data_IF_025899598777
#
_entry.id   IF_025899598777
#
_cell.length_a   1.000
_cell.length_b   1.000
_cell.length_c   1.000
_cell.angle_alpha   90.00
_cell.angle_beta   90.00
_cell.angle_gamma   90.00
#
_symmetry.space_group_name_H-M   'P 1'
#
loop_
_entity.id
_entity.type
_entity.pdbx_description
1 polymer ?
#
# COMPACT_ATOMS: atom_id res chain seq x y z
N UNK A 1 3.11 -16.44 35.74
CA UNK A 1 3.64 -16.30 34.61
C UNK A 1 2.88 -17.00 33.47
N UNK A 2 2.94 -16.25 32.33
CA UNK A 2 2.05 -16.35 31.22
C UNK A 2 2.29 -17.48 30.53
N UNK A 3 1.21 -17.95 30.03
CA UNK A 3 0.88 -19.57 29.51
C UNK A 3 0.10 -19.22 28.11
N UNK A 4 1.35 -19.12 27.39
CA UNK A 4 0.73 -19.17 26.08
C UNK A 4 1.53 -20.08 25.90
N UNK A 5 -0.16 -20.68 24.73
CA UNK A 5 -0.33 -22.30 24.03
C UNK A 5 1.39 -22.38 23.35
N UNK A 6 1.80 -23.90 22.64
CA UNK A 6 2.88 -23.99 21.86
C UNK A 6 2.12 -23.35 20.84
N UNK A 7 0.98 -23.50 20.39
CA UNK A 7 0.32 -23.20 19.04
C UNK A 7 0.04 -21.88 18.90
N UNK A 8 0.04 -20.90 19.93
CA UNK A 8 -0.05 -19.67 19.26
C UNK A 8 1.54 -18.87 19.65
N UNK A 9 2.25 -19.78 20.06
CA UNK A 9 3.82 -19.39 19.15
C UNK A 9 4.25 -19.66 18.23
N UNK A 10 4.26 -21.04 17.81
CA UNK A 10 4.13 -20.93 16.08
C UNK A 10 3.29 -20.49 15.10
N UNK A 11 1.91 -20.03 15.62
CA UNK A 11 1.33 -18.61 14.79
C UNK A 11 1.40 -17.20 14.94
N UNK A 12 2.35 -17.01 15.94
CA UNK A 12 3.21 -15.39 16.03
C UNK A 12 4.57 -15.78 15.22
N UNK A 13 5.21 -16.69 14.97
CA UNK A 13 6.43 -17.09 14.55
C UNK A 13 6.05 -16.83 12.74
N UNK A 14 5.15 -17.83 12.41
CA UNK A 14 4.26 -17.65 10.76
C UNK A 14 4.25 -16.47 10.77
N UNK A 15 2.99 -15.52 11.51
CA UNK A 15 2.84 -14.12 11.14
C UNK A 15 4.33 -13.03 11.18
N UNK A 16 5.36 -13.57 12.37
CA UNK A 16 6.45 -13.16 11.89
C UNK A 16 7.46 -13.06 10.84
N UNK A 17 7.39 -14.03 10.30
CA UNK A 17 8.06 -14.80 8.96
C UNK A 17 7.28 -13.86 7.69
N UNK A 18 5.88 -14.33 7.85
CA UNK A 18 4.97 -13.46 6.46
C UNK A 18 5.24 -11.92 6.55
N UNK A 19 5.32 -11.37 7.78
CA UNK A 19 5.80 -9.83 7.90
C UNK A 19 7.11 -9.56 7.62
N UNK A 20 7.80 -10.11 7.55
CA UNK A 20 9.40 -9.94 7.24
C UNK A 20 9.56 -9.71 5.33
N UNK A 21 8.78 -10.63 4.78
CA UNK A 21 8.33 -11.18 3.37
C UNK A 21 8.10 -10.16 2.75
N UNK A 22 6.61 -9.75 3.60
CA UNK A 22 5.82 -8.56 2.85
C UNK A 22 6.59 -7.31 2.99
N UNK A 23 7.37 -6.90 4.15
CA UNK A 23 8.11 -5.63 4.25
C UNK A 23 9.12 -5.58 3.22
N UNK A 24 9.76 -6.83 3.11
CA UNK A 24 11.42 -6.79 1.97
C UNK A 24 10.21 -6.44 0.51
N UNK A 25 9.49 -7.39 0.09
CA UNK A 25 8.35 -7.34 -1.37
C UNK A 25 8.25 -5.58 -1.34
N UNK A 26 7.61 -5.06 -0.21
CA UNK A 26 7.50 -3.60 -0.09
C UNK A 26 8.51 -2.61 -0.48
N UNK A 27 9.75 -3.20 -0.01
CA UNK A 27 11.13 -2.46 -0.15
C UNK A 27 11.76 -2.76 -1.51
N UNK A 28 11.14 -3.98 -2.32
CA UNK A 28 11.52 -3.79 -3.36
C UNK A 28 10.59 -3.14 -4.57
N UNK A 29 9.58 -3.18 -4.11
CA UNK A 29 8.27 -2.39 -4.91
C UNK A 29 8.74 -0.63 -5.22
N UNK A 30 9.42 -0.48 -4.13
CA UNK A 30 9.32 1.13 -3.66
C UNK A 30 11.22 1.17 -3.62
N UNK A 31 11.61 0.81 -4.82
CA UNK A 31 13.22 1.20 -4.49
C UNK A 31 13.64 3.07 -5.15
N UNK A 32 14.62 3.63 -4.90
CA UNK A 32 15.08 4.89 -5.25
C UNK A 32 15.29 5.05 -6.59
N UNK A 33 15.38 3.55 -7.30
CA UNK A 33 15.67 3.47 -8.99
C UNK A 33 14.55 4.05 -9.81
N UNK A 34 14.91 5.51 -10.87
CA UNK A 34 13.57 6.23 -11.33
C UNK A 34 13.31 5.17 -12.16
N UNK A 35 12.42 4.57 -11.97
CA UNK A 35 11.33 3.79 -12.91
C UNK A 35 10.26 3.58 -12.05
N UNK A 36 9.05 2.77 -12.91
CA UNK A 36 7.80 1.83 -12.19
C UNK A 36 8.19 0.83 -11.36
N UNK A 37 7.47 0.60 -10.22
CA UNK A 37 7.36 -0.33 -9.49
C UNK A 37 7.63 -1.54 -10.52
N UNK A 38 8.31 -2.43 -9.64
CA UNK A 38 8.76 -3.89 -11.73
C UNK A 38 7.72 -4.97 -11.30
N UNK A 39 6.98 -4.62 -12.28
CA UNK A 39 5.77 -6.12 -12.17
C UNK A 39 5.93 -7.08 -11.63
N UNK A 40 7.10 -7.91 -11.75
CA UNK A 40 7.50 -8.78 -10.28
C UNK A 40 6.97 -9.10 -9.11
N UNK A 41 7.05 -7.85 -8.48
CA UNK A 41 7.15 -7.34 -7.37
C UNK A 41 5.48 -6.84 -6.85
N UNK A 42 4.82 -6.08 -7.89
CA UNK A 42 3.29 -5.78 -7.59
C UNK A 42 2.42 -7.44 -7.78
N UNK A 43 3.04 -8.21 -8.79
CA UNK A 43 2.68 -9.31 -9.21
C UNK A 43 2.75 -10.25 -7.35
N UNK A 44 3.52 -10.23 -7.12
CA UNK A 44 3.78 -11.24 -5.81
C UNK A 44 3.24 -10.39 -4.52
N UNK A 45 3.14 -9.01 -4.81
CA UNK A 45 1.83 -8.14 -3.82
C UNK A 45 0.40 -8.19 -3.85
N UNK A 46 -0.02 -8.25 -5.24
CA UNK A 46 -1.81 -8.93 -5.59
C UNK A 46 -1.91 -10.17 -5.29
N UNK A 47 -0.56 -11.56 -5.16
CA UNK A 47 -0.88 -12.66 -4.35
C UNK A 47 -0.74 -12.73 -2.94
N UNK A 48 0.12 -11.87 -2.62
CA UNK A 48 -0.09 -11.58 -0.83
C UNK A 48 -1.89 -11.10 -0.13
N UNK A 49 -2.03 -10.26 -1.18
CA UNK A 49 -3.57 -9.83 -0.63
C UNK A 49 -4.84 -10.69 -0.93
N UNK A 50 -4.38 -11.75 -1.62
CA UNK A 50 -5.32 -13.13 -1.91
C UNK A 50 -5.00 -14.24 -0.75
N UNK A 51 -4.16 -14.08 -0.11
CA UNK A 51 -3.32 -15.38 0.95
C UNK A 51 -4.41 -15.16 2.07
N UNK A 52 -5.55 -16.06 2.90
CA UNK A 52 -5.54 -15.80 3.87
C UNK A 52 -5.44 -15.52 5.63
N UNK A 53 -4.03 -16.03 5.05
CA UNK A 53 -2.71 -15.68 6.14
C UNK A 53 -1.97 -14.53 6.51
N UNK A 54 -2.57 -13.67 5.14
CA UNK A 54 -1.17 -12.54 5.18
C UNK A 54 -2.21 -11.13 5.92
N UNK A 55 -1.55 -10.60 7.00
CA UNK A 55 -2.13 -9.67 6.99
C UNK A 55 -2.26 -8.41 6.58
N UNK A 56 -3.31 -7.97 5.58
CA UNK A 56 -3.95 -7.04 4.91
C UNK A 56 -3.14 -5.86 5.38
N UNK A 57 -3.96 -5.42 6.73
CA UNK A 57 -3.52 -3.89 7.72
C UNK A 57 -1.89 -3.92 7.76
N UNK A 58 -0.82 -4.92 7.66
CA UNK A 58 0.34 -4.72 7.90
C UNK A 58 0.65 -4.59 6.55
N UNK A 59 0.85 -5.02 5.36
CA UNK A 59 0.91 -4.42 4.23
C UNK A 59 0.39 -3.57 3.43
N UNK A 60 -0.86 -2.84 3.55
CA UNK A 60 -1.23 -1.61 3.83
C UNK A 60 -0.32 -0.84 4.26
N UNK A 61 0.08 -0.68 5.72
CA UNK A 61 0.77 -0.01 6.94
C UNK A 61 2.19 -0.11 6.16
N UNK A 62 3.11 -0.94 5.57
CA UNK A 62 4.21 -0.98 5.10
C UNK A 62 4.58 0.05 4.39
N UNK A 63 3.15 0.08 3.00
CA UNK A 63 3.05 0.85 1.90
C UNK A 63 2.77 2.15 2.69
N UNK A 64 1.80 2.59 3.43
CA UNK A 64 1.52 4.15 4.03
C UNK A 64 3.07 4.55 4.52
N UNK A 65 3.46 3.59 5.68
CA UNK A 65 4.74 3.67 5.63
C UNK A 65 6.07 4.81 4.60
N UNK A 66 6.29 4.12 3.66
CA UNK A 66 7.26 4.31 2.62
C UNK A 66 6.48 5.52 1.61
N UNK A 67 5.27 6.25 1.65
CA UNK A 67 5.22 7.07 1.57
C UNK A 67 5.14 8.57 2.63
N UNK A 68 5.63 8.18 3.95
CA UNK A 68 6.70 9.21 4.40
C UNK A 68 8.11 9.48 4.40
N UNK A 69 8.68 8.47 3.24
CA UNK A 69 9.89 8.70 2.85
C UNK A 69 10.70 10.11 2.19
N UNK A 70 11.41 10.49 2.32
CA UNK A 70 11.75 12.17 1.53
C UNK A 70 12.25 12.13 0.21
N UNK A 71 12.29 11.16 -0.33
CA UNK A 71 12.52 10.70 -2.16
C UNK A 71 11.13 10.84 -2.64
N UNK A 72 10.54 11.44 -3.65
CA UNK A 72 9.90 11.59 -4.43
C UNK A 72 9.64 10.21 -5.40
N UNK A 73 10.65 9.87 -5.70
CA UNK A 73 10.67 8.57 -5.93
C UNK A 73 10.01 7.42 -5.52
N UNK A 74 10.07 6.95 -4.20
CA UNK A 74 9.93 6.27 -3.16
C UNK A 74 8.29 6.31 -2.50
N UNK A 75 8.25 7.67 -2.79
CA UNK A 75 6.80 8.32 -2.21
C UNK A 75 5.53 7.86 -2.92
N UNK A 76 6.07 8.08 -4.68
CA UNK A 76 5.11 8.08 -5.87
C UNK A 76 4.74 6.52 -6.34
N UNK A 77 6.31 5.74 -6.09
CA UNK A 77 6.22 4.03 -6.57
C UNK A 77 5.43 3.75 -5.35
N UNK A 78 5.03 4.15 -3.89
CA UNK A 78 4.04 3.70 -2.76
C UNK A 78 3.23 3.87 -3.15
N UNK A 79 2.40 5.11 -3.70
CA UNK A 79 1.38 5.54 -4.23
C UNK A 79 0.97 4.37 -5.59
N UNK A 80 1.61 4.42 -6.44
CA UNK A 80 1.07 3.31 -7.69
C UNK A 80 1.06 2.05 -6.99
N UNK A 81 1.76 1.96 -6.13
CA UNK A 81 1.46 0.47 -5.92
C UNK A 81 0.24 0.16 -4.96
N UNK A 82 -0.10 1.26 -3.93
CA UNK A 82 -0.88 1.28 -3.10
C UNK A 82 -2.50 1.36 -4.27
N UNK A 83 -2.22 1.76 -5.52
CA UNK A 83 -3.68 1.89 -6.37
C UNK A 83 -3.34 0.89 -7.00
N UNK A 84 -2.87 0.02 -7.48
CA UNK A 84 -2.47 -1.18 -7.90
C UNK A 84 -2.74 -2.61 -7.67
N UNK A 85 -2.72 -2.33 -6.14
CA UNK A 85 -3.64 -3.69 -4.79
C UNK A 85 -4.81 -2.93 -4.62
N UNK A 86 -5.45 -1.75 -5.10
CA UNK A 86 -6.88 -1.11 -5.19
C UNK A 86 -7.42 -1.94 -6.63
N UNK A 87 -6.98 -1.97 -7.39
CA UNK A 87 -7.19 -1.99 -8.65
C UNK A 87 -7.00 -3.81 -8.99
N UNK A 88 -6.02 -4.24 -8.65
CA UNK A 88 -5.83 -5.62 -9.36
C UNK A 88 -5.79 -6.41 -8.23
N UNK A 89 -5.38 -6.16 -6.65
CA UNK A 89 -5.78 -6.81 -5.47
C UNK A 89 -6.70 -7.72 -5.42
N UNK A 90 -6.95 -8.21 -4.13
CA UNK A 90 -7.87 -8.53 -3.35
C UNK A 90 -9.17 -7.76 -2.99
N UNK A 91 -10.30 -7.74 -2.74
CA UNK A 91 -11.23 -6.51 -2.05
C UNK A 91 -11.07 -6.10 -1.23
N UNK A 92 -10.48 -7.29 -0.19
CA UNK A 92 -10.55 -6.97 1.46
C UNK A 92 -9.10 -6.00 1.24
N UNK A 93 -8.33 -5.38 0.63
CA UNK A 93 -7.53 -4.23 0.40
C UNK A 93 -7.53 -2.97 0.30
N UNK A 94 -9.01 -3.06 -0.52
CA UNK A 94 -9.72 -1.55 -0.80
C UNK A 94 -10.72 -1.09 0.71
N UNK A 95 -11.11 -2.62 0.59
CA UNK A 95 -12.14 -2.33 2.14
C UNK A 95 -11.40 -2.19 3.44
N UNK A 96 -10.34 -2.43 3.67
CA UNK A 96 -9.31 -1.97 4.48
C UNK A 96 -8.64 -0.12 4.21
N UNK A 97 -8.50 0.01 3.23
CA UNK A 97 -8.32 1.18 2.88
C UNK A 97 -9.39 2.48 3.26
N UNK A 98 -10.45 1.81 2.79
CA UNK A 98 -11.67 2.27 3.14
C UNK A 98 -12.34 2.68 4.35
N UNK A 99 -11.71 1.79 5.47
CA UNK A 99 -11.68 2.30 6.79
C UNK A 99 -11.36 3.59 7.68
N UNK A 100 -11.18 3.71 8.84
CA UNK A 100 -10.55 5.12 8.75
C UNK A 100 -9.71 5.49 9.44
N UNK A 101 -8.58 3.79 9.65
CA UNK A 101 -7.23 4.36 9.80
C UNK A 101 -6.32 4.45 8.54
N UNK A 102 -6.99 4.35 7.21
CA UNK A 102 -5.60 4.44 6.52
C UNK A 102 -5.89 6.12 5.44
N UNK A 103 -5.18 6.91 6.01
CA UNK A 103 -5.56 8.38 5.70
C UNK A 103 -3.96 8.57 4.71
N UNK A 104 -3.83 9.22 3.50
CA UNK A 104 -2.81 9.69 3.03
C UNK A 104 -2.18 10.95 2.97
N UNK A 105 -1.68 11.39 4.39
CA UNK A 105 -1.37 12.93 4.31
C UNK A 105 -0.22 12.93 3.47
N UNK A 106 -0.66 13.44 2.62
CA UNK A 106 0.94 14.19 1.68
C UNK A 106 0.59 15.73 1.26
N UNK A 107 -0.67 15.95 2.05
CA UNK A 107 -0.83 17.76 1.52
C UNK A 107 0.33 19.05 1.29
N UNK A 108 1.42 18.43 2.25
CA UNK A 108 2.86 19.38 2.13
C UNK A 108 4.10 18.84 1.41
N UNK A 109 3.99 17.38 1.15
CA UNK A 109 4.95 16.71 0.31
C UNK A 109 5.42 17.95 -0.16
N UNK A 110 7.29 17.77 -0.07
CA UNK A 110 8.09 18.39 -1.01
C UNK A 110 9.26 17.59 -0.80
N UNK A 111 9.92 17.65 -1.98
CA UNK A 111 11.35 16.79 -2.49
C UNK A 111 11.83 18.00 -3.34
N UNK A 112 12.91 18.52 -2.22
CA UNK A 112 13.41 19.53 -2.99
C UNK A 112 15.08 19.23 -3.31
N UNK A 113 15.64 17.82 -3.55
CA UNK A 113 16.57 17.57 -4.19
C UNK A 113 17.04 17.59 -5.83
N UNK A 114 15.80 18.72 -6.63
CA UNK A 114 16.40 18.93 -7.68
C UNK A 114 15.19 18.97 -8.54
N UNK A 115 15.39 20.11 -9.81
CA UNK A 115 13.98 19.90 -10.57
C UNK A 115 12.99 19.18 -10.44
N UNK A 116 13.37 17.66 -10.97
CA UNK A 116 12.45 16.75 -11.21
C UNK A 116 11.69 16.68 -9.65
N UNK A 117 11.99 16.51 -8.97
CA UNK A 117 11.54 15.96 -7.25
C UNK A 117 10.67 17.54 -7.07
N UNK A 118 11.16 18.54 -7.36
CA UNK A 118 9.71 19.79 -6.99
C UNK A 118 8.49 19.36 -7.98
N UNK A 119 8.38 19.08 -9.35
CA UNK A 119 7.70 19.07 -10.06
C UNK A 119 6.96 18.08 -9.94
N UNK A 120 7.58 16.55 -8.90
CA UNK A 120 7.02 15.37 -8.97
C UNK A 120 6.28 15.37 -7.77
N UNK A 121 6.70 16.65 -6.61
CA UNK A 121 5.96 16.72 -5.27
C UNK A 121 4.52 17.19 -5.54
N UNK A 122 4.35 18.25 -6.97
CA UNK A 122 2.97 18.45 -7.31
C UNK A 122 1.89 17.19 -7.57
N UNK A 123 2.47 16.11 -8.54
CA UNK A 123 1.66 15.18 -8.93
C UNK A 123 1.39 14.44 -7.57
N UNK A 124 2.48 13.79 -6.90
CA UNK A 124 1.86 13.14 -5.46
C UNK A 124 1.21 13.65 -4.63
N UNK A 125 0.88 14.77 -4.42
CA UNK A 125 0.08 15.62 -3.60
C UNK A 125 -1.32 15.15 -4.52
N UNK A 126 -1.07 15.43 -5.44
CA UNK A 126 -2.57 15.80 -6.71
C UNK A 126 -3.21 13.76 -6.30
N UNK A 127 -2.65 12.87 -6.49
CA UNK A 127 -2.81 11.57 -6.74
C UNK A 127 -2.47 10.94 -5.77
N UNK A 128 -2.08 11.40 -4.60
CA UNK A 128 -2.53 10.77 -2.56
C UNK A 128 -4.12 11.37 -2.66
N UNK A 129 -4.41 12.45 -3.05
CA UNK A 129 -5.57 13.21 -3.07
C UNK A 129 -6.55 11.96 -3.53
N UNK A 130 -6.60 12.03 -5.04
CA UNK A 130 -7.10 10.98 -5.32
C UNK A 130 -7.32 9.70 -4.82
N UNK A 131 -6.58 8.89 -4.23
CA UNK A 131 -6.24 7.50 -3.65
C UNK A 131 -7.01 7.62 -2.60
N UNK A 132 -7.26 8.87 -1.67
CA UNK A 132 -8.12 9.00 -0.76
C UNK A 132 -9.63 9.25 -1.06
N UNK A 133 -9.79 9.94 -2.12
CA UNK A 133 -10.71 10.15 -2.92
C UNK A 133 -11.75 8.26 -2.91
N UNK A 134 -10.89 7.75 -3.98
CA UNK A 134 -11.00 6.70 -4.41
C UNK A 134 -11.52 5.58 -2.95
N UNK A 135 -10.88 5.35 -1.78
CA UNK A 135 -11.34 4.70 -0.34
C UNK A 135 -12.56 5.33 -0.02
N UNK A 136 -12.74 7.14 -0.31
CA UNK A 136 -13.95 7.82 0.80
C UNK A 136 -14.83 6.80 -0.45
N UNK A 137 -15.07 7.15 -1.82
CA UNK A 137 -16.12 7.07 -2.58
C UNK A 137 -16.66 4.86 -2.33
N UNK A 138 -15.07 4.59 -2.11
CA UNK A 138 -15.26 2.70 -2.00
C UNK A 138 -16.32 2.55 -0.14
N UNK A 139 -16.15 3.32 0.60
CA UNK A 139 -16.35 3.43 1.71
C UNK A 139 -17.81 3.84 2.04
N UNK A 140 -18.53 4.71 1.21
CA UNK A 140 -19.64 4.96 1.64
C UNK A 140 -20.50 4.53 0.06
N UNK A 141 -20.35 3.44 -0.93
CA UNK A 141 -20.94 3.18 -1.85
C UNK A 141 -20.73 1.29 -1.47
N UNK A 142 -19.70 0.94 -0.89
CA UNK A 142 -19.40 -0.30 -0.31
C UNK A 142 -19.17 -1.18 -1.54
N UNK A 143 -18.80 -0.95 -2.56
CA UNK A 143 -18.07 -0.84 -3.95
C UNK A 143 -17.88 -0.30 -4.80
N UNK A 144 -16.42 -0.73 -5.69
CA UNK A 144 -15.56 0.15 -6.80
C UNK A 144 -16.12 0.00 -7.53
N UNK A 145 -16.62 1.26 -8.11
CA UNK A 145 -17.00 1.99 -9.34
C UNK A 145 -16.01 1.84 -10.48
N UNK A 146 -15.35 1.87 -10.32
CA UNK A 146 -14.09 0.91 -11.79
C UNK A 146 -13.90 -0.37 -12.10
N UNK A 147 -14.70 -1.33 -11.25
CA UNK A 147 -15.01 -2.71 -11.29
C UNK A 147 -16.16 -3.31 -10.96
N UNK A 148 -17.10 -2.22 -11.44
CA UNK A 148 -18.83 -2.52 -12.00
C UNK A 148 -18.83 -2.97 -13.24
N UNK A 149 -20.07 -3.96 -14.07
CA UNK A 149 -20.34 -3.92 -14.74
C UNK A 149 -21.12 -3.06 -15.44
N UNK A 150 -20.49 -2.15 -16.40
CA UNK A 150 -20.86 -1.43 -17.53
C UNK A 150 -22.23 -2.11 -18.39
N UNK A 151 -23.36 -2.03 -18.33
CA UNK A 151 -24.66 -2.53 -19.17
C UNK A 151 -23.80 -2.67 -20.92
#
# INVERSE_FOLDING_TARGET
>A
MSGQSITDRVMAAKHSLAGQGLAKSVHKATTEEIMGPKKKHLDYLIQCTNEPNVSIPQLANLLIERTQHVSWVVVFKSLISLHHLMNYGNERFSQYLASNNCTLNLGSFLDKTGVQGYDMSTYIRRYAKYLNEKAYSYRHMAFDFCKVKRG
#
